data_IF_598570230162
#
_entry.id   IF_598570230162
#
_cell.length_a   1.000
_cell.length_b   1.000
_cell.length_c   1.000
_cell.angle_alpha   90.00
_cell.angle_beta   90.00
_cell.angle_gamma   90.00
#
_symmetry.space_group_name_H-M   'P 1'
#
loop_
_entity.id
_entity.type
_entity.pdbx_description
1 polymer ?
#
# COMPACT_ATOMS: atom_id res chain seq x y z
N UNK A 1 13.35 -42.04 -19.03
CA UNK A 1 13.62 -41.67 -17.99
C UNK A 1 13.66 -40.29 -17.47
N UNK A 2 12.61 -39.60 -16.86
CA UNK A 2 12.06 -38.27 -16.18
C UNK A 2 13.27 -37.68 -15.88
N UNK A 3 13.63 -36.53 -16.64
CA UNK A 3 14.38 -35.01 -15.90
C UNK A 3 14.28 -34.46 -15.40
N UNK A 4 14.84 -35.32 -13.80
CA UNK A 4 14.42 -34.18 -12.56
C UNK A 4 14.95 -32.86 -12.81
N UNK A 5 13.62 -31.82 -12.79
CA UNK A 5 13.62 -30.16 -12.62
C UNK A 5 14.19 -30.16 -11.47
N UNK A 6 15.39 -29.86 -11.27
CA UNK A 6 15.78 -28.88 -10.13
C UNK A 6 15.68 -27.29 -10.04
N UNK A 7 14.85 -27.78 -9.03
CA UNK A 7 14.28 -26.30 -8.59
C UNK A 7 12.61 -25.30 -8.73
N UNK A 8 11.85 -26.48 -8.98
CA UNK A 8 10.64 -25.71 -9.52
C UNK A 8 10.37 -24.10 -8.54
N UNK A 9 9.49 -24.12 -9.10
CA UNK A 9 9.33 -22.37 -9.16
C UNK A 9 8.07 -22.72 -7.41
N UNK A 10 7.64 -22.45 -6.74
CA UNK A 10 6.64 -22.69 -5.95
C UNK A 10 5.27 -22.45 -6.13
N UNK A 11 4.52 -21.96 -6.97
CA UNK A 11 3.37 -21.89 -8.33
C UNK A 11 3.18 -23.36 -8.77
N UNK A 12 4.20 -23.48 -9.41
CA UNK A 12 4.20 -24.85 -10.38
C UNK A 12 3.48 -25.65 -9.25
N UNK A 13 4.46 -25.99 -8.04
CA UNK A 13 4.75 -27.58 -7.65
C UNK A 13 2.83 -27.97 -6.90
N UNK A 14 2.68 -26.21 -6.33
CA UNK A 14 1.10 -25.99 -5.86
C UNK A 14 -0.02 -25.75 -6.93
N UNK A 15 0.66 -25.99 -8.05
CA UNK A 15 -0.12 -25.94 -9.73
C UNK A 15 -0.78 -27.42 -9.45
N UNK A 16 0.52 -28.69 -9.48
CA UNK A 16 0.53 -29.87 -9.30
C UNK A 16 -0.43 -30.44 -8.10
N UNK A 17 -0.30 -30.15 -6.83
CA UNK A 17 -0.95 -30.20 -5.84
C UNK A 17 -2.36 -29.92 -5.98
N UNK A 18 -3.11 -28.62 -6.72
CA UNK A 18 -4.38 -28.49 -7.17
C UNK A 18 -4.42 -29.64 -7.72
N UNK A 19 -4.54 -29.52 -8.88
CA UNK A 19 -4.56 -30.84 -10.19
C UNK A 19 -4.60 -32.21 -9.67
N UNK A 20 -4.02 -32.88 -8.58
CA UNK A 20 -3.71 -34.32 -7.70
C UNK A 20 -4.88 -33.99 -6.72
N UNK A 21 -5.25 -32.91 -6.24
CA UNK A 21 -6.30 -32.76 -5.30
C UNK A 21 -7.43 -33.16 -6.07
N UNK A 22 -7.94 -32.23 -7.14
CA UNK A 22 -8.94 -32.52 -8.02
C UNK A 22 -9.21 -33.74 -8.69
N UNK A 23 -8.00 -34.72 -8.88
CA UNK A 23 -7.84 -35.92 -8.74
C UNK A 23 -8.28 -36.95 -7.60
N UNK A 24 -8.71 -36.57 -6.67
CA UNK A 24 -8.87 -37.18 -5.26
C UNK A 24 -7.76 -37.71 -4.45
N UNK A 25 -6.73 -37.70 -4.94
CA UNK A 25 -5.42 -38.22 -4.59
C UNK A 25 -5.22 -38.18 -3.18
N UNK A 26 -4.74 -38.82 -2.73
CA UNK A 26 -4.09 -38.59 -0.59
C UNK A 26 -2.98 -37.56 -0.65
N UNK A 27 -3.34 -36.70 0.27
CA UNK A 27 -1.77 -36.11 0.81
C UNK A 27 -0.59 -36.81 0.82
N UNK A 28 -0.46 -37.60 1.33
CA UNK A 28 0.33 -38.36 1.17
C UNK A 28 1.39 -38.85 0.08
N UNK A 29 0.02 -39.23 -1.01
CA UNK A 29 0.58 -40.22 -2.17
C UNK A 29 0.51 -38.49 -3.14
N UNK A 30 0.12 -37.16 -2.95
CA UNK A 30 0.70 -35.96 -3.37
C UNK A 30 2.28 -36.01 -3.29
N UNK A 31 2.69 -36.10 -2.19
CA UNK A 31 3.60 -35.45 -1.51
C UNK A 31 5.14 -36.71 -2.02
N UNK A 32 4.54 -38.13 -2.38
CA UNK A 32 5.78 -39.00 -2.94
C UNK A 32 5.90 -39.20 -4.26
N UNK A 33 4.89 -38.33 -4.95
CA UNK A 33 4.93 -38.17 -6.84
C UNK A 33 5.68 -36.84 -6.79
N UNK A 34 5.55 -35.89 -5.88
CA UNK A 34 6.34 -34.21 -6.15
C UNK A 34 7.69 -34.84 -5.83
N UNK A 35 7.94 -36.09 -5.05
CA UNK A 35 9.89 -35.81 -4.53
C UNK A 35 10.14 -36.89 -5.86
N UNK A 36 9.67 -37.34 -6.26
CA UNK A 36 9.49 -38.61 -7.38
C UNK A 36 10.06 -37.60 -8.27
N UNK A 37 9.25 -36.58 -8.49
CA UNK A 37 9.30 -35.68 -9.96
C UNK A 37 10.43 -34.56 -10.01
N UNK A 38 10.40 -33.79 -8.68
CA UNK A 38 10.63 -32.67 -8.46
C UNK A 38 12.19 -32.87 -7.50
N UNK A 39 12.27 -34.00 -6.63
CA UNK A 39 13.62 -34.09 -5.49
C UNK A 39 12.88 -33.73 -4.10
N UNK A 40 13.73 -34.37 -3.36
CA UNK A 40 13.30 -34.66 -1.92
C UNK A 40 13.07 -33.32 -1.36
N UNK A 41 13.84 -31.86 -1.88
CA UNK A 41 13.60 -30.58 -1.30
C UNK A 41 12.38 -30.16 -1.65
N UNK A 42 11.82 -30.52 -2.53
CA UNK A 42 10.79 -29.75 -2.61
C UNK A 42 9.46 -28.81 -1.86
N UNK A 43 8.75 -30.02 -1.22
CA UNK A 43 8.52 -29.62 -0.53
C UNK A 43 7.63 -30.46 0.35
N UNK A 44 7.72 -29.90 2.00
CA UNK A 44 7.35 -31.02 3.22
C UNK A 44 6.19 -31.25 3.10
N UNK A 45 5.85 -32.38 3.91
CA UNK A 45 4.79 -33.39 3.66
C UNK A 45 3.39 -32.24 4.42
N UNK A 46 3.85 -31.56 5.53
CA UNK A 46 2.90 -30.48 5.81
C UNK A 46 2.38 -29.15 5.32
N UNK A 47 3.27 -28.74 4.16
CA UNK A 47 3.04 -27.92 3.93
C UNK A 47 2.17 -28.17 2.57
N UNK A 48 2.23 -29.55 1.72
CA UNK A 48 1.07 -30.70 0.65
C UNK A 48 -0.58 -30.77 1.57
N UNK A 49 -0.84 -30.88 2.94
CA UNK A 49 -1.38 -30.98 3.90
C UNK A 49 -2.16 -29.64 3.66
N UNK A 50 -1.29 -28.57 4.03
CA UNK A 50 -2.04 -27.06 4.33
C UNK A 50 -2.76 -26.60 3.07
N UNK A 51 -1.49 -26.95 1.89
CA UNK A 51 -2.58 -26.65 0.95
C UNK A 51 -3.58 -27.10 0.06
N UNK A 52 -3.87 -28.69 0.35
CA UNK A 52 -4.78 -29.18 0.33
C UNK A 52 -5.96 -29.19 0.68
N UNK A 53 -6.40 -28.77 1.77
CA UNK A 53 -6.80 -28.55 2.93
C UNK A 53 -7.10 -26.73 2.54
N UNK A 54 -6.63 -26.09 2.11
CA UNK A 54 -6.88 -24.62 1.23
C UNK A 54 -7.74 -25.04 0.20
N UNK A 55 -7.57 -25.58 -0.89
CA UNK A 55 -8.32 -25.98 -1.99
C UNK A 55 -9.02 -26.60 -1.98
N UNK A 56 -9.83 -27.46 -0.73
CA UNK A 56 -10.86 -27.72 -0.12
C UNK A 56 -11.49 -27.11 0.24
N UNK A 57 -11.42 -26.08 1.36
CA UNK A 57 -11.92 -24.88 1.17
C UNK A 57 -12.35 -24.05 0.29
N UNK A 58 -12.06 -23.79 -1.04
CA UNK A 58 -12.35 -23.32 -2.32
C UNK A 58 -11.71 -22.36 -2.41
N UNK A 59 -10.15 -22.01 -2.32
CA UNK A 59 -9.06 -21.34 -2.72
C UNK A 59 -9.36 -21.70 -4.31
N UNK A 60 -8.95 -20.77 -4.87
CA UNK A 60 -7.97 -20.62 -6.25
C UNK A 60 -7.02 -20.40 -6.78
N UNK A 61 -6.77 -19.32 -5.74
CA UNK A 61 -5.12 -18.70 -5.99
C UNK A 61 -3.73 -19.62 -5.57
N UNK A 62 -3.11 -19.44 -6.77
CA UNK A 62 -1.82 -20.41 -6.15
C UNK A 62 -0.93 -19.34 -5.62
N UNK A 63 -0.81 -17.93 -6.06
CA UNK A 63 -0.08 -17.24 -5.57
C UNK A 63 -0.33 -17.42 -3.92
N UNK A 64 1.42 -17.26 -3.22
CA UNK A 64 0.92 -16.12 -1.79
C UNK A 64 0.16 -14.85 -2.27
N UNK A 65 -0.63 -14.92 -0.76
CA UNK A 65 -1.59 -13.75 -0.38
C UNK A 65 -0.76 -12.64 -0.08
N UNK A 66 -0.87 -11.61 -0.08
CA UNK A 66 -0.04 -10.04 0.36
C UNK A 66 0.19 -10.44 1.75
N UNK A 67 0.91 -10.66 1.94
CA UNK A 67 1.53 -10.40 3.45
C UNK A 67 1.05 -9.16 4.06
N UNK A 68 0.15 -9.30 4.86
CA UNK A 68 -0.01 -7.97 5.60
C UNK A 68 0.88 -7.47 6.31
N UNK A 69 1.56 -6.44 6.08
CA UNK A 69 2.83 -5.81 6.04
C UNK A 69 3.04 -5.28 7.50
N UNK A 70 3.98 -4.82 8.18
CA UNK A 70 3.51 -3.99 9.62
C UNK A 70 2.33 -3.18 9.75
N UNK A 71 1.73 -2.66 10.44
CA UNK A 71 0.47 -1.94 10.82
C UNK A 71 1.04 -0.91 10.84
N UNK A 72 0.77 0.28 9.91
CA UNK A 72 0.96 1.65 9.77
C UNK A 72 0.76 2.25 10.57
N UNK A 73 1.66 2.22 11.73
CA UNK A 73 1.19 3.75 13.25
C UNK A 73 0.69 4.90 12.57
N UNK A 74 -0.14 4.98 11.59
CA UNK A 74 -0.57 6.16 11.17
C UNK A 74 -2.25 5.34 10.74
N UNK A 75 -2.89 5.32 12.46
CA UNK A 75 -4.46 5.71 12.36
C UNK A 75 -5.37 6.12 11.65
N UNK A 76 -6.10 5.83 10.89
CA UNK A 76 -7.13 6.86 9.75
C UNK A 76 -7.86 8.02 11.16
N UNK A 77 -7.80 8.15 12.04
CA UNK A 77 -7.95 8.61 12.78
C UNK A 77 -7.26 10.15 13.42
N UNK A 78 -5.55 9.37 13.30
CA UNK A 78 -4.37 10.22 13.50
C UNK A 78 -4.68 11.57 12.15
N UNK A 79 -4.73 10.47 11.04
CA UNK A 79 -4.40 11.06 9.46
C UNK A 79 -5.52 12.68 9.62
N UNK A 80 -6.60 12.11 10.36
CA UNK A 80 -7.61 12.96 9.87
C UNK A 80 -7.63 14.28 10.89
N UNK A 81 -6.81 13.81 12.04
CA UNK A 81 -6.75 15.69 12.86
C UNK A 81 -5.38 15.82 12.23
N UNK A 82 -4.60 15.41 11.55
CA UNK A 82 -3.27 15.78 10.77
C UNK A 82 -3.93 16.62 9.39
N UNK A 83 -4.79 16.40 9.27
CA UNK A 83 -5.36 17.49 8.07
C UNK A 83 -6.39 18.53 8.73
N UNK A 84 -7.23 18.01 9.39
CA UNK A 84 -7.80 19.29 10.43
C UNK A 84 -7.11 20.69 10.48
N UNK A 85 -5.93 20.35 10.96
CA UNK A 85 -5.00 21.31 11.94
C UNK A 85 -4.32 21.57 10.01
N UNK A 86 -3.92 20.66 9.13
CA UNK A 86 -2.98 21.35 8.29
C UNK A 86 -4.27 22.45 7.09
N UNK A 87 -5.62 22.13 7.56
CA UNK A 87 -6.04 23.49 7.31
C UNK A 87 -6.28 24.78 8.35
N UNK A 88 -6.63 24.17 9.32
CA UNK A 88 -6.30 25.93 9.90
C UNK A 88 -5.57 26.96 9.83
N UNK A 89 -4.12 26.23 9.11
CA UNK A 89 -2.93 27.03 8.12
C UNK A 89 -2.10 26.33 7.64
N UNK A 90 -2.29 26.87 6.28
CA UNK A 90 -1.99 26.77 4.79
C UNK A 90 -0.63 26.87 5.13
N UNK A 91 -0.32 27.24 5.81
CA UNK A 91 1.58 27.70 6.73
C UNK A 91 2.23 27.17 7.62
N UNK A 92 1.45 25.81 7.83
CA UNK A 92 2.43 25.04 8.71
C UNK A 92 3.70 24.20 8.38
N UNK A 93 4.23 23.97 9.78
CA UNK A 93 5.56 23.42 9.26
C UNK A 93 5.48 22.29 10.09
N UNK A 94 6.04 21.25 9.71
CA UNK A 94 6.36 19.63 10.12
C UNK A 94 6.65 19.79 11.67
N UNK A 95 7.53 20.82 12.25
CA UNK A 95 7.74 21.07 13.52
C UNK A 95 6.82 21.43 14.63
N UNK A 96 6.12 22.05 14.14
CA UNK A 96 4.20 22.30 14.58
C UNK A 96 3.56 21.41 14.65
N UNK A 97 3.50 20.54 14.21
CA UNK A 97 2.85 19.50 14.26
C UNK A 97 3.45 18.28 15.15
N UNK A 98 4.76 18.14 15.24
CA UNK A 98 6.00 17.52 16.28
C UNK A 98 5.12 18.16 17.81
N UNK A 99 5.07 19.33 18.11
CA UNK A 99 4.96 20.39 19.54
C UNK A 99 3.75 19.49 19.67
N UNK A 100 2.59 19.87 18.60
CA UNK A 100 1.14 19.60 18.83
C UNK A 100 1.13 17.59 18.80
N UNK A 101 1.62 17.03 18.20
CA UNK A 101 1.90 15.32 17.96
C UNK A 101 2.55 14.61 18.48
N UNK A 102 3.45 15.21 20.00
CA UNK A 102 4.28 14.79 21.12
C UNK A 102 4.53 13.51 21.14
N UNK A 103 3.54 12.76 21.19
CA UNK A 103 3.25 11.35 20.94
C UNK A 103 3.79 10.13 20.03
N UNK A 104 3.73 11.30 18.60
CA UNK A 104 4.13 10.83 17.44
C UNK A 104 5.69 11.49 16.58
N UNK A 105 6.29 10.16 16.25
CA UNK A 105 7.28 10.43 15.13
C UNK A 105 7.28 11.23 14.23
N UNK A 106 8.28 12.37 13.98
CA UNK A 106 8.61 13.35 12.90
C UNK A 106 8.58 12.59 11.81
N UNK A 107 8.87 11.24 11.66
CA UNK A 107 8.96 10.46 10.32
C UNK A 107 7.50 9.94 10.00
N UNK A 108 6.75 9.59 10.47
CA UNK A 108 5.51 9.23 10.83
C UNK A 108 4.27 10.03 10.33
N UNK A 109 4.58 11.75 10.84
CA UNK A 109 4.34 12.85 10.78
C UNK A 109 4.08 13.16 9.61
N UNK A 110 5.75 13.24 8.90
CA UNK A 110 6.23 13.69 7.43
C UNK A 110 5.52 12.47 6.34
N UNK A 111 5.70 11.40 6.85
CA UNK A 111 4.95 10.36 5.79
C UNK A 111 3.43 10.50 5.90
N UNK A 112 2.81 11.09 6.53
CA UNK A 112 1.32 11.35 6.90
C UNK A 112 0.64 12.54 5.80
N UNK A 113 1.37 13.59 6.08
CA UNK A 113 1.64 14.93 5.37
C UNK A 113 2.04 14.38 3.70
N UNK A 114 3.17 13.88 3.61
CA UNK A 114 3.43 13.31 2.29
C UNK A 114 2.54 12.39 1.21
N UNK A 115 3.04 11.16 1.92
CA UNK A 115 2.03 10.22 1.20
C UNK A 115 0.53 9.52 1.39
N UNK A 116 0.46 10.35 2.68
CA UNK A 116 -1.46 9.96 3.03
C UNK A 116 -1.79 11.08 2.44
N UNK A 117 -1.58 12.06 2.94
CA UNK A 117 -2.33 13.24 2.39
C UNK A 117 -1.94 13.90 1.11
N UNK A 118 -1.05 13.64 0.59
CA UNK A 118 -0.48 14.20 -0.63
C UNK A 118 0.07 15.67 -0.83
N UNK A 119 0.22 16.25 0.12
CA UNK A 119 0.65 18.03 0.42
C UNK A 119 1.95 17.84 -0.01
N UNK A 120 2.48 19.01 -0.60
CA UNK A 120 3.56 19.46 -1.13
C UNK A 120 4.02 20.53 -0.64
N UNK A 121 5.57 21.03 -0.20
CA UNK A 121 5.67 22.05 0.23
C UNK A 121 5.89 23.22 -1.20
N UNK A 122 4.85 24.06 -0.90
CA UNK A 122 4.94 25.16 -2.20
C UNK A 122 5.82 26.16 -1.63
N UNK A 123 6.33 27.30 -2.00
CA UNK A 123 6.71 28.79 -1.84
C UNK A 123 5.59 29.54 -2.08
N UNK A 124 5.74 30.20 -1.41
CA UNK A 124 4.70 31.66 -1.71
C UNK A 124 5.06 32.19 -2.59
N UNK A 125 4.08 32.76 -3.28
CA UNK A 125 4.61 33.94 -4.59
C UNK A 125 5.37 35.25 -3.83
N UNK A 126 6.22 35.65 -4.49
CA UNK A 126 5.99 37.65 -4.39
C UNK A 126 4.44 38.42 -4.74
N UNK A 127 4.48 39.08 -3.63
CA UNK A 127 3.98 40.30 -3.91
C UNK A 127 4.84 41.70 -3.46
N UNK A 128 4.27 42.21 -4.71
CA UNK A 128 5.15 43.54 -4.86
C UNK A 128 4.57 44.27 -3.78
N UNK A 129 3.39 44.72 -3.82
CA UNK A 129 3.07 45.94 -2.49
C UNK A 129 1.57 44.91 -2.44
N UNK A 130 1.46 44.87 -0.93
CA UNK A 130 0.28 44.57 0.23
C UNK A 130 -0.81 45.69 -0.48
N UNK A 131 -1.94 45.14 -1.14
CA UNK A 131 -3.07 46.14 -1.96
C UNK A 131 -4.03 46.41 -0.72
N UNK A 132 -4.09 47.63 -0.38
CA UNK A 132 -5.60 47.86 0.95
C UNK A 132 -7.21 47.55 -0.23
N UNK A 133 -8.03 47.75 0.41
CA UNK A 133 -9.54 46.84 0.20
C UNK A 133 -9.85 48.00 -0.92
N UNK A 134 -9.50 49.57 -0.94
CA UNK A 134 -9.77 50.53 -2.05
C UNK A 134 -8.64 50.19 -3.57
N UNK A 135 -7.67 49.78 -3.10
CA UNK A 135 -7.03 48.85 -4.49
C UNK A 135 -7.53 48.00 -4.96
N UNK A 136 -8.43 47.04 -4.26
CA UNK A 136 -9.26 46.07 -5.06
C UNK A 136 -10.36 45.79 -5.75
N UNK A 137 -10.93 46.88 -5.50
CA UNK A 137 -12.04 47.36 -5.91
C UNK A 137 -11.94 48.08 -6.99
N UNK A 138 -11.05 48.84 -6.98
CA UNK A 138 -10.48 49.59 -7.89
C UNK A 138 -9.85 48.73 -9.37
N UNK A 139 -9.21 47.70 -8.69
CA UNK A 139 -8.41 47.14 -9.98
C UNK A 139 -9.62 45.56 -10.48
N UNK A 140 -10.45 45.71 -9.52
CA UNK A 140 -11.56 44.65 -10.25
C UNK A 140 -12.95 45.12 -11.22
N UNK A 141 -12.85 46.25 -10.40
CA UNK A 141 -14.00 47.52 -11.64
C UNK A 141 -12.64 47.79 -12.92
N UNK A 142 -11.66 47.96 -12.77
CA UNK A 142 -10.77 47.93 -14.26
C UNK A 142 -10.91 47.00 -15.08
N UNK A 143 -10.67 45.85 -14.37
CA UNK A 143 -10.68 44.39 -14.66
C UNK A 143 -12.15 44.07 -15.93
N UNK A 144 -13.21 44.34 -15.31
CA UNK A 144 -14.56 44.25 -15.63
C UNK A 144 -14.71 44.72 -16.86
N UNK A 145 -14.30 46.48 -17.18
CA UNK A 145 -14.15 47.15 -18.42
C UNK A 145 -13.58 46.99 -19.42
N UNK A 146 -12.60 46.41 -19.05
CA UNK A 146 -11.77 46.37 -20.23
C UNK A 146 -12.13 44.74 -20.73
N UNK A 147 -12.92 44.40 -20.27
CA UNK A 147 -13.68 42.82 -20.98
C UNK A 147 -15.52 43.22 -21.62
N UNK A 148 -15.57 44.20 -21.66
CA UNK A 148 -16.73 44.66 -21.94
C UNK A 148 -16.99 45.85 -23.38
N UNK A 149 -15.49 46.21 -24.01
CA UNK A 149 -14.48 46.69 -24.87
C UNK A 149 -14.02 45.44 -25.92
#
# INVERSE_FOLDING_TARGET
MFKTTADPADCEVRSVIQFLNAKKVKPAEIHRQLVEIYGENVMIVGMVRKWVRQFNDGRTNIHDEARSGRPSVAIDGLVAKVNEKTHENSRFTIRILCDEFSQISKTVLHEIVTNRLNYRKLCSRWVPKMRTDVHKTKGLGSALTFQLV
#
